data_IF_861790121634
#
_entry.id   IF_861790121634
#
_cell.length_a   1.000
_cell.length_b   1.000
_cell.length_c   1.000
_cell.angle_alpha   90.00
_cell.angle_beta   90.00
_cell.angle_gamma   90.00
#
_symmetry.space_group_name_H-M   'P 1'
#
loop_
_entity.id
_entity.type
_entity.pdbx_description
1 polymer ?
#
# COMPACT_ATOMS: atom_id res chain seq x y z
N UNK A 1 -2.74 -30.98 3.14
CA UNK A 1 -4.58 -30.68 3.80
C UNK A 1 -5.04 -29.71 2.40
N UNK A 2 -6.15 -30.13 1.46
CA UNK A 2 -6.60 -29.62 0.18
C UNK A 2 -7.42 -28.30 1.13
N UNK A 3 -7.04 -27.04 0.93
CA UNK A 3 -7.87 -26.44 1.05
C UNK A 3 -9.85 -26.54 0.97
N UNK A 4 -10.38 -26.23 2.34
CA UNK A 4 -11.48 -26.40 1.82
C UNK A 4 -12.46 -25.11 1.87
N UNK A 5 -13.48 -24.83 0.55
CA UNK A 5 -13.16 -24.27 -0.21
C UNK A 5 -14.03 -22.86 0.61
N UNK A 6 -14.06 -21.91 0.36
CA UNK A 6 -14.81 -20.75 0.64
C UNK A 6 -16.77 -20.46 1.14
N UNK A 7 -16.60 -20.30 1.68
CA UNK A 7 -18.25 -20.79 2.44
C UNK A 7 -18.98 -19.90 2.80
N UNK A 8 -19.99 -19.51 1.50
CA UNK A 8 -21.06 -18.12 2.10
C UNK A 8 -22.41 -18.65 1.97
N UNK A 9 -23.31 -18.94 3.24
CA UNK A 9 -24.57 -19.03 3.74
C UNK A 9 -24.79 -18.30 3.34
N UNK A 10 -26.54 -17.43 2.74
CA UNK A 10 -27.34 -16.82 2.84
C UNK A 10 -28.38 -17.12 3.95
N UNK A 11 -29.10 -16.22 5.06
CA UNK A 11 -30.44 -16.02 5.53
C UNK A 11 -30.91 -14.75 4.86
N UNK A 12 -32.36 -14.49 4.64
CA UNK A 12 -32.64 -13.86 3.72
C UNK A 12 -32.79 -12.40 4.53
N UNK A 13 -32.75 -12.47 6.36
CA UNK A 13 -32.71 -11.20 7.05
C UNK A 13 -31.48 -10.52 7.50
N UNK A 14 -30.34 -11.10 6.87
CA UNK A 14 -29.30 -10.68 6.74
C UNK A 14 -29.01 -9.85 5.95
N UNK A 15 -28.79 -10.17 4.33
CA UNK A 15 -28.77 -9.40 3.13
C UNK A 15 -29.51 -7.67 3.51
N UNK A 16 -31.05 -8.06 3.77
CA UNK A 16 -32.03 -6.89 3.75
C UNK A 16 -31.16 -5.53 5.02
N UNK A 17 -30.98 -6.02 5.99
CA UNK A 17 -30.29 -5.09 7.02
C UNK A 17 -28.99 -4.24 6.38
N UNK A 18 -28.34 -4.90 5.72
CA UNK A 18 -26.60 -4.41 5.10
C UNK A 18 -27.18 -3.48 3.60
N UNK A 19 -28.24 -3.97 3.24
CA UNK A 19 -28.46 -2.61 1.85
C UNK A 19 -29.26 -1.53 3.04
N UNK A 20 -30.27 -1.71 3.39
CA UNK A 20 -30.35 -0.64 4.40
C UNK A 20 -29.27 0.33 5.24
N UNK A 21 -28.17 -0.18 5.67
CA UNK A 21 -27.15 0.22 6.26
C UNK A 21 -26.00 1.08 5.03
N UNK A 22 -25.96 0.15 3.97
CA UNK A 22 -25.01 0.77 2.84
C UNK A 22 -26.10 1.82 1.81
N UNK A 23 -27.36 1.85 1.96
CA UNK A 23 -28.00 2.95 1.70
C UNK A 23 -27.97 4.03 2.52
N UNK A 24 -27.87 4.16 3.46
CA UNK A 24 -27.63 5.03 4.61
C UNK A 24 -26.52 5.48 5.13
N UNK A 25 -25.53 4.92 4.97
CA UNK A 25 -24.43 6.18 4.54
C UNK A 25 -23.79 6.55 3.15
N UNK A 26 -24.48 5.92 1.97
CA UNK A 26 -24.36 6.38 0.97
C UNK A 26 -25.31 7.93 1.26
N UNK A 27 -26.35 7.88 1.07
CA UNK A 27 -27.33 9.25 1.58
C UNK A 27 -25.98 10.18 2.86
N UNK A 28 -25.52 9.46 3.92
CA UNK A 28 -24.84 10.31 4.58
C UNK A 28 -23.86 11.49 3.99
N UNK A 29 -23.34 10.21 3.23
CA UNK A 29 -22.31 10.71 2.83
C UNK A 29 -22.57 11.67 1.62
N UNK A 30 -23.57 11.68 0.64
CA UNK A 30 -24.34 12.43 -0.14
C UNK A 30 -24.97 13.65 0.13
N UNK A 31 -25.10 13.74 1.97
CA UNK A 31 -25.55 14.72 2.83
C UNK A 31 -24.41 15.69 3.16
N UNK A 32 -23.62 14.88 3.15
CA UNK A 32 -22.41 15.74 4.03
C UNK A 32 -21.34 16.13 3.02
N UNK A 33 -21.10 15.95 1.46
CA UNK A 33 -20.71 16.59 0.02
C UNK A 33 -21.95 18.10 -0.45
N UNK A 34 -22.67 17.90 0.20
CA UNK A 34 -23.85 19.34 -0.02
C UNK A 34 -24.16 20.00 1.37
N UNK A 35 -23.45 19.85 2.20
CA UNK A 35 -23.58 21.32 3.47
C UNK A 35 -22.14 22.22 2.96
N UNK A 36 -22.73 23.34 2.21
CA UNK A 36 -22.40 24.13 1.49
C UNK A 36 -22.35 25.85 2.85
N UNK A 37 -22.23 25.03 3.72
CA UNK A 37 -23.32 26.58 5.02
C UNK A 37 -21.97 26.15 6.07
N UNK A 38 -21.19 25.76 5.62
CA UNK A 38 -19.97 25.54 7.26
C UNK A 38 -18.60 26.61 6.50
N UNK A 39 -18.48 27.78 5.93
CA UNK A 39 -17.55 28.36 5.68
C UNK A 39 -16.61 29.12 6.96
N UNK A 40 -17.63 29.14 8.18
CA UNK A 40 -16.91 29.80 9.12
C UNK A 40 -16.28 28.87 10.13
N UNK A 41 -16.13 28.12 10.21
CA UNK A 41 -15.61 27.33 11.65
C UNK A 41 -13.93 26.59 10.61
N UNK A 42 -12.74 26.79 11.82
CA UNK A 42 -11.80 26.11 11.43
C UNK A 42 -11.76 24.85 9.70
N UNK A 43 -11.37 26.04 8.60
CA UNK A 43 -10.83 24.79 7.65
C UNK A 43 -9.90 23.59 7.52
N UNK A 44 -8.96 23.48 8.18
CA UNK A 44 -8.12 22.30 8.18
C UNK A 44 -8.69 21.21 9.24
N UNK A 45 -9.31 21.18 10.10
CA UNK A 45 -9.50 19.73 10.36
C UNK A 45 -10.94 19.14 10.33
N UNK A 46 -12.07 20.34 10.14
CA UNK A 46 -13.23 19.80 9.47
C UNK A 46 -13.18 19.48 7.76
N UNK A 47 -12.69 19.28 7.66
CA UNK A 47 -12.24 18.88 5.60
C UNK A 47 -11.53 17.64 6.13
N UNK A 48 -10.73 17.60 7.26
CA UNK A 48 -10.35 16.09 6.94
C UNK A 48 -10.96 15.09 7.83
N UNK A 49 -12.15 15.39 7.94
CA UNK A 49 -13.35 14.60 9.24
C UNK A 49 -14.06 14.28 7.66
N UNK A 50 -14.36 15.31 7.39
CA UNK A 50 -15.37 15.22 6.00
C UNK A 50 -14.96 14.71 4.92
N UNK A 51 -13.56 14.51 4.22
CA UNK A 51 -13.09 13.69 3.36
C UNK A 51 -12.91 12.06 4.10
N UNK A 52 -12.49 11.89 5.62
CA UNK A 52 -13.11 10.88 5.96
C UNK A 52 -13.97 9.97 6.01
N UNK A 53 -14.93 11.03 5.79
CA UNK A 53 -16.27 10.61 6.32
C UNK A 53 -16.87 9.50 4.64
N UNK A 54 -16.66 10.65 3.78
CA UNK A 54 -16.61 10.41 2.29
C UNK A 54 -16.14 9.00 2.02
N UNK A 55 -14.63 8.60 2.27
CA UNK A 55 -14.18 7.40 2.02
C UNK A 55 -14.19 6.29 2.49
N UNK A 56 -14.67 6.62 4.04
CA UNK A 56 -15.53 5.22 4.78
C UNK A 56 -17.10 5.12 3.44
N UNK A 57 -18.07 5.96 3.21
CA UNK A 57 -19.58 5.71 2.52
C UNK A 57 -18.61 5.05 1.49
N UNK A 58 -17.66 4.80 0.52
CA UNK A 58 -17.50 4.65 -0.46
C UNK A 58 -17.14 2.67 0.31
N UNK A 59 -16.64 2.84 0.98
CA UNK A 59 -16.04 1.56 1.23
C UNK A 59 -16.93 0.85 1.64
N UNK A 60 -17.82 1.17 2.81
CA UNK A 60 -19.46 0.64 3.18
C UNK A 60 -20.43 0.30 1.81
N UNK A 61 -20.20 1.05 0.80
CA UNK A 61 -21.50 0.65 -0.50
C UNK A 61 -20.57 -0.50 -0.89
N UNK A 62 -19.08 -0.06 -1.24
CA UNK A 62 -18.37 -1.35 -1.99
C UNK A 62 -18.59 -2.85 -1.37
N UNK A 63 -18.83 -2.93 0.04
CA UNK A 63 -18.65 -3.75 0.80
C UNK A 63 -19.60 -4.42 0.76
N UNK A 64 -20.92 -4.02 0.73
CA UNK A 64 -22.52 -3.97 0.84
C UNK A 64 -22.77 -4.43 -0.35
N UNK A 65 -22.14 -3.72 -1.67
CA UNK A 65 -22.35 -4.05 -2.84
C UNK A 65 -21.72 -5.29 -3.33
N UNK A 66 -20.63 -5.97 -2.82
CA UNK A 66 -20.27 -7.01 -2.84
C UNK A 66 -20.96 -8.04 -2.02
N UNK A 67 -20.79 -7.89 -1.19
CA UNK A 67 -22.14 -9.05 0.18
C UNK A 67 -23.72 -9.45 -1.36
N UNK A 68 -24.27 -8.24 -1.37
CA UNK A 68 -25.88 -8.82 -2.32
C UNK A 68 -25.32 -9.30 -3.68
N UNK A 69 -23.66 -9.30 -4.18
CA UNK A 69 -23.53 -9.93 -5.33
C UNK A 69 -23.64 -11.35 -4.80
N UNK A 70 -22.74 -11.79 -4.16
CA UNK A 70 -22.30 -13.06 -3.62
C UNK A 70 -24.13 -13.53 -3.49
N UNK A 71 -25.00 -13.00 -2.63
CA UNK A 71 -25.98 -13.80 -2.24
C UNK A 71 -26.78 -13.69 -3.45
N UNK A 72 -26.79 -13.15 -4.35
CA UNK A 72 -27.82 -13.29 -5.69
C UNK A 72 -27.22 -14.17 -6.38
N UNK A 73 -25.84 -13.87 -6.37
CA UNK A 73 -24.98 -14.90 -7.65
C UNK A 73 -25.44 -16.58 -7.38
N UNK A 74 -25.33 -16.70 -5.88
CA UNK A 74 -24.95 -18.17 -5.80
C UNK A 74 -26.35 -18.63 -5.04
N UNK A 75 -27.16 -17.72 -5.12
CA UNK A 75 -28.54 -18.37 -4.40
C UNK A 75 -28.98 -19.57 -5.49
N UNK A 76 -29.89 -20.54 -4.97
CA UNK A 76 -30.20 -21.72 -4.79
C UNK A 76 -29.11 -22.81 -5.35
N UNK A 77 -27.72 -22.36 -5.94
CA UNK A 77 -26.87 -23.28 -6.48
C UNK A 77 -26.33 -24.04 -5.42
N UNK A 78 -25.97 -25.29 -6.18
CA UNK A 78 -25.11 -26.75 -5.39
C UNK A 78 -24.08 -26.16 -5.26
N UNK A 79 -23.57 -26.45 -4.09
CA UNK A 79 -21.77 -25.98 -4.12
C UNK A 79 -20.86 -27.07 -4.54
N UNK A 80 -21.35 -28.40 -4.78
CA UNK A 80 -20.44 -29.20 -5.49
C UNK A 80 -20.85 -29.36 -6.97
N UNK A 81 -21.52 -28.55 -7.80
CA UNK A 81 -22.01 -28.20 -9.09
C UNK A 81 -20.88 -27.33 -9.80
N UNK A 82 -20.43 -27.70 -11.28
CA UNK A 82 -19.72 -26.95 -12.00
C UNK A 82 -20.38 -25.70 -11.84
N UNK A 83 -21.46 -25.47 -11.97
CA UNK A 83 -22.08 -23.98 -12.63
C UNK A 83 -21.80 -23.26 -10.83
N UNK A 84 -21.83 -23.83 -9.79
CA UNK A 84 -21.21 -22.64 -8.63
C UNK A 84 -20.10 -22.63 -8.70
N UNK A 85 -19.17 -23.44 -9.02
CA UNK A 85 -18.05 -22.93 -9.46
C UNK A 85 -17.53 -22.04 -10.74
N UNK A 86 -18.36 -21.64 -11.20
CA UNK A 86 -18.14 -21.07 -12.57
C UNK A 86 -18.50 -19.64 -11.94
N UNK A 87 -20.19 -19.62 -11.26
CA UNK A 87 -20.63 -17.95 -10.79
C UNK A 87 -19.82 -17.73 -9.56
N UNK A 88 -18.88 -18.14 -8.78
CA UNK A 88 -18.02 -18.06 -7.51
C UNK A 88 -17.25 -17.44 -8.18
N UNK A 89 -16.46 -17.85 -9.64
CA UNK A 89 -15.15 -17.04 -9.47
C UNK A 89 -15.38 -15.80 -10.53
N UNK A 90 -16.70 -15.84 -10.88
CA UNK A 90 -17.65 -14.23 -11.70
C UNK A 90 -18.01 -13.75 -10.67
N UNK A 91 -18.43 -14.07 -9.66
CA UNK A 91 -18.88 -12.92 -8.21
C UNK A 91 -16.99 -12.44 -7.83
N UNK A 92 -16.48 -13.47 -7.36
CA UNK A 92 -14.99 -13.02 -6.87
C UNK A 92 -14.53 -11.97 -7.90
N UNK A 93 -14.44 -12.47 -9.14
CA UNK A 93 -13.83 -11.33 -10.29
C UNK A 93 -14.76 -9.68 -9.82
N UNK A 94 -15.55 -9.89 -10.21
CA UNK A 94 -16.43 -8.66 -9.79
C UNK A 94 -16.16 -8.19 -8.70
N UNK A 95 -16.38 -8.71 -7.61
CA UNK A 95 -15.96 -7.94 -6.49
C UNK A 95 -14.12 -7.58 -5.44
N UNK A 96 -13.36 -7.99 -6.68
CA UNK A 96 -12.11 -7.65 -6.83
C UNK A 96 -12.08 -6.56 -8.02
N UNK A 97 -12.36 -6.22 -8.67
CA UNK A 97 -12.71 -4.95 -9.46
C UNK A 97 -13.69 -3.85 -9.31
N UNK A 98 -14.40 -3.86 -8.42
CA UNK A 98 -14.89 -3.34 -6.92
C UNK A 98 -13.88 -3.04 -6.33
N UNK A 99 -13.18 -3.62 -5.88
CA UNK A 99 -12.36 -3.10 -4.98
C UNK A 99 -10.81 -2.69 -5.55
N UNK A 100 -10.85 -2.80 -6.60
CA UNK A 100 -9.70 -1.95 -6.98
C UNK A 100 -10.11 -0.59 -7.47
N UNK A 101 -11.36 -0.81 -7.88
CA UNK A 101 -12.19 0.73 -8.21
C UNK A 101 -11.93 1.68 -6.66
N UNK A 102 -12.27 0.69 -5.65
CA UNK A 102 -12.31 1.71 -4.10
C UNK A 102 -11.22 2.29 -3.93
N UNK A 103 -9.90 1.57 -4.37
CA UNK A 103 -8.58 1.56 -3.97
C UNK A 103 -8.28 3.00 -4.82
N UNK A 104 -8.58 2.86 -6.13
CA UNK A 104 -8.13 4.03 -7.24
C UNK A 104 -8.90 4.95 -6.43
N UNK A 105 -10.07 5.14 -5.93
CA UNK A 105 -10.81 6.77 -5.69
C UNK A 105 -10.01 7.18 -4.47
N UNK A 106 -10.02 6.29 -3.85
CA UNK A 106 -9.40 6.69 -1.89
C UNK A 106 -8.28 6.52 -1.68
N UNK A 107 -7.40 5.79 -3.04
CA UNK A 107 -6.04 6.35 -2.42
C UNK A 107 -5.52 5.54 -1.21
N UNK A 108 -3.89 5.93 -1.19
CA UNK A 108 -3.30 5.70 -0.06
C UNK A 108 -3.42 4.75 0.86
N UNK A 109 -4.49 4.66 1.70
CA UNK A 109 -4.61 3.44 2.55
C UNK A 109 -5.18 2.11 1.92
N UNK A 110 -6.03 2.41 0.87
CA UNK A 110 -7.04 1.44 0.39
C UNK A 110 -5.64 0.88 -0.52
N UNK A 111 -5.33 1.78 -1.45
CA UNK A 111 -4.50 1.48 -2.26
C UNK A 111 -3.20 0.15 -1.90
N UNK A 112 -2.44 0.38 -0.54
CA UNK A 112 -2.10 -0.20 0.69
C UNK A 112 -2.80 -1.63 0.55
N UNK A 113 -3.90 -1.67 1.00
CA UNK A 113 -5.14 -2.75 1.43
C UNK A 113 -4.90 -3.88 -0.01
N UNK A 114 -5.13 -2.84 -0.90
CA UNK A 114 -5.29 -4.05 -2.59
C UNK A 114 -4.29 -4.72 -2.48
N UNK A 115 -2.89 -3.87 -2.08
CA UNK A 115 -1.58 -4.84 -2.65
C UNK A 115 -1.25 -5.63 -1.62
N UNK A 116 -1.78 -5.62 -0.38
CA UNK A 116 -1.84 -6.59 0.34
C UNK A 116 -2.10 -7.27 0.07
N UNK A 117 -3.86 -7.20 -0.28
CA UNK A 117 -4.77 -8.54 -0.76
C UNK A 117 -4.39 -9.26 -1.97
N UNK A 118 -3.53 -8.47 -2.79
CA UNK A 118 -2.81 -9.13 -4.17
C UNK A 118 -1.64 -10.22 -3.53
N UNK A 119 -0.97 -9.85 -2.34
CA UNK A 119 0.31 -10.84 -2.51
C UNK A 119 -0.55 -12.32 -1.03
N UNK A 120 -1.84 -12.26 -0.96
CA UNK A 120 -1.98 -13.37 0.06
C UNK A 120 -2.60 -14.57 -0.75
N UNK A 121 -1.51 -15.81 -1.17
CA UNK A 121 -1.92 -16.49 -1.61
C UNK A 121 -3.19 -17.63 -1.41
N UNK A 122 -4.09 -17.37 -0.10
CA UNK A 122 -5.31 -17.84 0.32
C UNK A 122 -6.36 -17.16 -0.45
N UNK A 123 -5.95 -16.33 -1.10
CA UNK A 123 -7.48 -15.34 -1.58
C UNK A 123 -7.51 -15.88 -3.15
N UNK A 124 -8.84 -15.53 -3.94
CA UNK A 124 -8.92 -16.75 -4.47
C UNK A 124 -8.29 -15.66 -5.93
N UNK A 125 -7.97 -16.49 -6.98
CA UNK A 125 -6.94 -15.62 -8.13
C UNK A 125 -7.32 -14.34 -8.62
N UNK A 126 -8.64 -14.54 -8.58
CA UNK A 126 -9.40 -13.36 -9.53
C UNK A 126 -8.87 -11.92 -8.42
N UNK A 127 -8.74 -11.73 -7.38
CA UNK A 127 -8.62 -10.78 -6.06
C UNK A 127 -6.52 -10.39 -6.63
N UNK A 128 -6.11 -11.50 -6.53
CA UNK A 128 -4.58 -11.14 -6.91
C UNK A 128 -3.81 -11.15 -8.49
N UNK A 129 -4.84 -11.37 -9.32
CA UNK A 129 -4.63 -10.93 -10.48
C UNK A 129 -5.22 -9.66 -11.32
N UNK A 130 -6.11 -8.91 -10.38
CA UNK A 130 -6.96 -7.13 -10.48
C UNK A 130 -6.33 -6.90 -9.55
N UNK A 131 -5.77 -6.68 -8.39
CA UNK A 131 -5.26 -6.24 -7.84
C UNK A 131 -3.39 -6.08 -7.85
N UNK A 132 -3.18 -6.72 -9.13
CA UNK A 132 -2.16 -6.49 -9.46
C UNK A 132 -1.94 -5.28 -10.27
N UNK A 133 -2.89 -4.58 -10.43
CA UNK A 133 -2.62 -3.08 -11.29
C UNK A 133 -2.70 -2.26 -10.29
N UNK A 134 -2.38 -2.20 -9.03
CA UNK A 134 -2.31 -1.42 -7.95
C UNK A 134 -0.89 -0.82 -8.05
N UNK A 135 -0.10 -1.22 -8.61
CA UNK A 135 1.08 -0.94 -8.45
C UNK A 135 1.87 0.01 -9.71
N UNK A 136 0.71 1.23 -10.00
CA UNK A 136 1.08 2.24 -10.57
C UNK A 136 1.54 3.77 -9.58
N UNK A 137 2.65 4.47 -10.19
CA UNK A 137 3.38 5.62 -9.44
C UNK A 137 1.64 6.68 -8.93
N UNK A 138 1.74 7.68 -7.91
CA UNK A 138 0.80 8.11 -7.46
C UNK A 138 1.72 9.56 -7.88
N UNK A 139 0.94 10.38 -8.41
CA UNK A 139 1.11 12.21 -8.07
C UNK A 139 1.29 12.29 -6.64
N UNK A 140 2.83 12.70 -6.87
CA UNK A 140 3.80 13.76 -6.23
C UNK A 140 2.31 14.54 -5.40
N UNK A 141 3.16 15.10 -3.83
CA UNK A 141 2.41 16.16 -3.40
C UNK A 141 3.22 17.36 -3.65
N UNK A 142 3.05 18.78 -3.80
CA UNK A 142 3.78 19.89 -3.92
C UNK A 142 5.30 20.03 -2.77
N UNK A 143 6.37 20.06 -3.37
CA UNK A 143 7.17 20.17 -2.46
C UNK A 143 7.27 20.97 -1.30
N UNK A 144 5.87 22.44 -1.23
CA UNK A 144 5.83 22.82 -0.06
C UNK A 144 5.08 22.03 1.07
N UNK A 145 4.30 21.51 1.00
CA UNK A 145 3.82 20.26 1.71
C UNK A 145 4.97 19.38 2.24
N UNK A 146 5.78 18.80 1.56
CA UNK A 146 6.92 17.96 2.23
C UNK A 146 8.16 18.46 2.89
N UNK A 147 8.19 20.11 2.47
CA UNK A 147 9.20 20.67 3.45
C UNK A 147 8.81 21.35 4.84
N UNK A 148 7.40 21.14 4.94
CA UNK A 148 6.84 21.26 6.20
C UNK A 148 7.07 19.88 7.01
N UNK A 149 6.70 18.52 6.25
CA UNK A 149 7.03 17.95 6.78
C UNK A 149 8.60 17.86 7.49
N UNK A 150 9.30 17.78 6.76
CA UNK A 150 10.59 18.22 7.12
C UNK A 150 11.31 18.82 8.36
N UNK A 151 10.69 19.98 8.01
CA UNK A 151 10.71 21.26 8.55
C UNK A 151 10.43 20.33 10.34
N UNK A 152 8.85 19.76 10.42
CA UNK A 152 8.54 19.65 11.61
C UNK A 152 9.45 18.30 12.18
N UNK A 153 10.05 18.07 11.56
CA UNK A 153 11.03 16.34 12.15
C UNK A 153 12.22 16.47 12.27
N UNK A 154 12.97 17.24 11.23
CA UNK A 154 14.35 17.99 11.34
C UNK A 154 15.07 19.16 11.78
N UNK A 155 13.72 19.68 11.91
CA UNK A 155 14.14 21.26 12.69
C UNK A 155 13.62 22.32 11.73
N UNK A 156 13.90 23.67 12.01
CA UNK A 156 13.05 24.93 11.40
C UNK A 156 14.97 25.02 10.56
N UNK A 157 15.95 24.56 10.50
CA UNK A 157 17.45 24.70 9.61
C UNK A 157 17.41 23.98 8.92
N UNK A 158 16.73 22.68 8.82
CA UNK A 158 16.96 21.33 8.32
C UNK A 158 18.27 21.50 6.98
N UNK A 159 17.71 23.27 6.28
CA UNK A 159 17.93 23.48 4.92
C UNK A 159 19.41 23.32 5.37
N UNK A 160 20.10 23.92 6.17
CA UNK A 160 21.47 23.87 6.64
C UNK A 160 22.13 22.76 6.28
N UNK A 161 21.60 21.42 6.68
CA UNK A 161 22.50 20.34 6.73
C UNK A 161 22.67 19.61 5.42
N UNK A 162 22.02 20.59 4.27
CA UNK A 162 22.25 19.87 2.51
C UNK A 162 23.33 21.12 1.84
N UNK A 163 23.55 20.59 1.03
CA UNK A 163 24.11 21.66 -0.25
C UNK A 163 23.15 21.89 -0.97
N UNK A 164 22.14 20.60 -1.28
CA UNK A 164 21.17 20.90 -2.20
C UNK A 164 20.00 20.09 -2.07
N UNK A 165 19.13 20.12 -2.05
CA UNK A 165 17.66 19.00 -2.01
C UNK A 165 16.88 19.57 -3.13
N UNK A 166 16.69 18.28 -4.16
CA UNK A 166 15.94 18.35 -5.42
C UNK A 166 14.60 18.29 -5.02
N UNK A 167 14.04 19.77 -5.43
CA UNK A 167 12.18 19.69 -4.89
C UNK A 167 11.09 18.63 -5.84
N UNK A 168 11.87 18.21 -7.35
CA UNK A 168 10.89 17.37 -7.62
C UNK A 168 11.39 15.74 -7.07
N UNK A 169 10.36 15.35 -6.63
CA UNK A 169 10.69 14.01 -6.38
C UNK A 169 11.01 12.87 -7.02
N UNK A 170 12.44 12.06 -6.93
CA UNK A 170 12.50 10.89 -8.14
C UNK A 170 11.86 9.67 -7.75
N UNK A 171 11.01 9.45 -6.86
CA UNK A 171 10.24 8.29 -6.70
C UNK A 171 8.75 8.64 -5.83
N UNK A 172 7.44 8.77 -6.19
CA UNK A 172 6.19 8.90 -5.25
C UNK A 172 5.51 7.68 -5.43
N UNK A 173 5.17 6.97 -4.21
CA UNK A 173 4.25 6.22 -3.30
C UNK A 173 3.06 6.51 -2.67
N UNK A 174 2.27 5.44 -2.35
CA UNK A 174 1.38 5.97 -1.69
C UNK A 174 1.00 6.68 -0.54
N UNK A 175 1.77 6.52 0.28
CA UNK A 175 2.54 6.90 1.25
C UNK A 175 3.33 7.92 2.10
N UNK A 176 4.10 8.15 0.87
CA UNK A 176 5.35 8.53 0.90
C UNK A 176 6.07 9.20 -0.48
N UNK A 177 7.03 10.06 -0.44
CA UNK A 177 7.68 10.15 -1.84
C UNK A 177 9.11 10.83 -1.20
N UNK A 178 10.33 10.00 -2.63
CA UNK A 178 11.29 9.95 -1.97
C UNK A 178 12.05 11.62 -2.99
N UNK A 179 13.28 12.21 -2.14
CA UNK A 179 13.61 13.44 -2.72
C UNK A 179 15.07 12.99 -2.75
N UNK A 180 16.06 12.89 -3.81
CA UNK A 180 17.34 13.34 -3.65
C UNK A 180 17.84 14.39 -3.42
N UNK A 181 18.98 14.77 -2.27
CA UNK A 181 19.92 15.86 -1.96
C UNK A 181 21.46 15.25 -1.81
N UNK A 182 22.33 16.81 -1.63
CA UNK A 182 23.70 16.34 -1.16
C UNK A 182 23.86 17.00 0.13
N UNK A 183 23.60 16.25 1.01
CA UNK A 183 24.62 16.96 2.29
C UNK A 183 26.36 17.68 1.90
N UNK A 184 25.95 18.65 2.98
CA UNK A 184 27.74 19.81 3.27
C UNK A 184 28.70 18.56 3.49
N UNK A 185 28.91 17.39 3.97
CA UNK A 185 29.54 16.28 3.73
C UNK A 185 30.09 15.93 2.09
N UNK A 186 29.26 16.09 1.09
CA UNK A 186 29.68 15.92 0.12
C UNK A 186 28.50 14.32 -0.22
N UNK A 187 27.99 13.84 0.58
CA UNK A 187 27.36 12.40 0.55
C UNK A 187 25.98 13.13 0.32
N UNK A 188 25.75 12.38 -1.17
CA UNK A 188 24.48 11.56 -2.02
C UNK A 188 23.36 11.01 -0.75
N UNK A 189 22.53 11.18 -0.90
CA UNK A 189 21.10 10.75 -0.06
C UNK A 189 19.88 11.09 -0.41
N UNK A 190 18.64 9.69 0.04
CA UNK A 190 17.70 9.74 -0.67
C UNK A 190 16.93 9.83 0.69
N UNK A 191 16.08 10.86 0.57
CA UNK A 191 15.21 11.58 1.56
C UNK A 191 13.76 11.22 1.60
N UNK A 192 13.29 9.98 1.54
CA UNK A 192 12.07 9.46 1.87
C UNK A 192 11.06 10.35 3.12
N UNK A 193 9.68 10.74 2.42
CA UNK A 193 8.82 11.57 3.26
C UNK A 193 7.63 11.07 3.60
N UNK A 194 7.33 10.80 4.59
CA UNK A 194 5.79 10.85 4.62
C UNK A 194 4.68 11.96 4.53
N UNK A 195 3.72 11.09 3.54
CA UNK A 195 2.85 12.51 3.68
C UNK A 195 2.01 12.73 4.81
N UNK A 196 1.93 14.30 5.16
CA UNK A 196 1.38 14.56 6.54
C UNK A 196 0.22 13.85 7.12
N UNK A 197 -0.75 13.74 6.45
CA UNK A 197 -1.92 13.21 6.58
C UNK A 197 -2.33 11.66 7.13
N UNK A 198 -1.52 10.56 6.50
CA UNK A 198 -1.57 9.54 6.75
C UNK A 198 -1.60 9.00 7.89
N UNK A 199 -1.00 9.41 8.73
CA UNK A 199 -1.07 8.81 10.18
C UNK A 199 -2.43 9.04 10.64
N UNK A 200 -2.83 10.40 10.69
CA UNK A 200 -4.26 10.62 10.67
C UNK A 200 -5.33 10.37 10.50
N UNK A 201 -5.27 9.87 8.65
CA UNK A 201 -6.51 9.53 7.56
C UNK A 201 -6.68 7.48 8.30
N UNK A 202 -5.29 7.08 8.05
CA UNK A 202 -5.16 5.35 8.61
C UNK A 202 -6.02 5.10 9.96
N UNK A 203 -5.71 6.10 10.75
CA UNK A 203 -6.19 5.61 11.88
C UNK A 203 -8.03 5.25 11.77
N UNK A 204 -8.42 6.65 11.08
CA UNK A 204 -9.95 5.91 10.71
C UNK A 204 -10.36 5.19 9.94
N UNK A 205 -9.57 4.89 8.59
CA UNK A 205 -9.68 3.51 7.76
C UNK A 205 -9.53 2.42 8.67
N UNK A 206 -8.39 2.31 9.31
CA UNK A 206 -8.48 0.97 10.01
C UNK A 206 -9.24 1.08 11.35
N UNK A 207 -10.29 1.87 11.73
CA UNK A 207 -11.25 1.00 12.24
C UNK A 207 -12.67 0.99 11.45
N UNK A 208 -12.59 2.14 9.97
CA UNK A 208 -13.71 1.52 9.16
C UNK A 208 -13.28 -0.08 8.94
N UNK A 209 -12.37 -0.83 8.36
CA UNK A 209 -11.53 -1.48 8.00
C UNK A 209 -12.09 -2.88 9.24
N UNK A 210 -12.09 -2.55 10.13
CA UNK A 210 -12.26 -3.53 11.38
C UNK A 210 -13.48 -3.81 11.52
N UNK A 211 -14.68 -2.86 11.62
CA UNK A 211 -15.86 -2.31 11.82
C UNK A 211 -16.51 -3.36 10.63
N UNK A 212 -16.20 -2.91 9.43
CA UNK A 212 -16.81 -3.93 8.44
C UNK A 212 -16.32 -5.44 8.26
N UNK A 213 -15.18 -5.76 8.85
CA UNK A 213 -14.53 -6.99 8.90
C UNK A 213 -15.52 -7.71 9.86
N UNK A 214 -15.71 -7.03 11.41
CA UNK A 214 -16.52 -7.62 11.93
C UNK A 214 -18.18 -7.91 11.91
N UNK A 215 -18.55 -7.11 10.97
CA UNK A 215 -20.16 -7.07 10.32
C UNK A 215 -19.76 -8.13 9.55
N UNK A 216 -19.31 -8.08 8.42
CA UNK A 216 -19.18 -9.34 7.70
C UNK A 216 -19.42 -10.98 8.60
N UNK A 217 -18.56 -10.86 9.59
CA UNK A 217 -17.94 -12.15 10.53
C UNK A 217 -18.92 -12.27 10.97
N UNK A 218 -19.75 -11.45 11.63
CA UNK A 218 -21.08 -11.64 12.27
C UNK A 218 -22.54 -12.35 11.18
N UNK A 219 -22.44 -11.54 10.36
CA UNK A 219 -23.33 -11.66 9.32
C UNK A 219 -23.05 -13.41 9.04
N UNK A 220 -21.62 -13.40 8.47
CA UNK A 220 -21.33 -14.34 8.08
C UNK A 220 -20.19 -15.64 9.10
N UNK A 221 -20.84 -16.19 9.92
CA UNK A 221 -19.77 -17.03 10.63
C UNK A 221 -19.13 -18.05 10.26
N UNK A 222 -19.10 -18.43 9.09
CA UNK A 222 -17.95 -18.94 8.04
C UNK A 222 -16.87 -18.10 7.86
N UNK A 223 -17.04 -17.24 7.46
CA UNK A 223 -16.46 -16.38 6.82
C UNK A 223 -14.88 -16.12 8.06
N UNK A 224 -13.76 -16.98 7.25
CA UNK A 224 -12.12 -17.37 7.69
C UNK A 224 -11.14 -16.38 7.53
N UNK A 225 -11.88 -14.63 7.13
CA UNK A 225 -10.74 -13.93 6.58
C UNK A 225 -10.97 -12.73 7.63
N UNK A 226 -11.16 -12.87 9.11
CA UNK A 226 -11.19 -12.11 10.28
C UNK A 226 -9.81 -11.62 10.78
N UNK A 227 -8.61 -12.78 10.48
CA UNK A 227 -7.29 -12.34 10.39
C UNK A 227 -6.68 -11.12 9.80
N UNK A 228 -7.20 -11.31 8.53
CA UNK A 228 -6.90 -10.00 7.37
C UNK A 228 -6.94 -8.71 7.56
N UNK A 229 -8.21 -8.03 8.18
CA UNK A 229 -7.79 -6.44 8.55
C UNK A 229 -6.68 -6.41 9.34
N UNK A 230 -6.22 -7.57 10.34
CA UNK A 230 -5.48 -7.18 11.72
C UNK A 230 -4.30 -7.47 11.33
N UNK A 231 -3.81 -8.40 10.11
CA UNK A 231 -3.17 -8.62 9.61
C UNK A 231 -2.29 -7.38 8.63
N UNK A 232 -3.27 -6.92 8.03
CA UNK A 232 -3.46 -5.09 7.32
C UNK A 232 -2.79 -4.58 7.97
N UNK A 233 -3.55 -3.93 9.13
CA UNK A 233 -3.26 -3.20 10.58
C UNK A 233 -1.80 -3.04 10.64
N UNK A 234 -1.32 -4.23 10.80
CA UNK A 234 0.07 -4.77 11.75
C UNK A 234 1.15 -4.58 10.50
N UNK A 235 0.75 -4.75 9.41
CA UNK A 235 1.56 -4.38 8.61
C UNK A 235 1.90 -2.73 8.11
N UNK A 236 0.65 -2.07 7.75
CA UNK A 236 0.37 -0.46 7.93
C UNK A 236 1.14 -0.05 9.24
N UNK A 237 1.05 -0.51 10.39
CA UNK A 237 1.77 0.26 11.29
C UNK A 237 3.33 -0.36 11.17
N UNK A 238 3.70 -0.61 10.86
CA UNK A 238 5.45 -1.00 10.31
C UNK A 238 5.70 0.00 9.24
N UNK A 239 4.67 0.22 8.22
CA UNK A 239 4.83 0.83 7.11
C UNK A 239 5.32 2.41 7.71
N UNK A 240 4.42 2.76 8.44
CA UNK A 240 3.97 3.97 9.17
C UNK A 240 5.38 4.17 9.86
N UNK A 241 6.11 3.31 10.40
CA UNK A 241 6.97 3.78 11.30
C UNK A 241 8.67 3.36 10.69
N UNK A 242 8.83 5.00 10.17
CA UNK A 242 10.53 4.47 9.65
C UNK A 242 11.83 4.70 10.30
N UNK A 243 11.46 5.01 11.55
CA UNK A 243 12.96 4.04 12.28
C UNK A 243 12.63 2.78 12.23
N UNK A 244 11.00 1.57 12.36
CA UNK A 244 11.23 0.61 11.94
C UNK A 244 11.86 -0.04 10.77
N UNK A 245 11.46 0.71 9.62
CA UNK A 245 12.22 0.07 8.12
C UNK A 245 13.73 1.00 8.69
N UNK A 246 14.08 1.99 8.93
CA UNK A 246 15.44 1.60 8.69
C UNK A 246 16.09 0.52 9.84
N UNK A 247 16.18 0.73 10.87
CA UNK A 247 16.35 -0.52 12.24
C UNK A 247 16.25 -2.22 10.90
N UNK A 248 15.58 -2.24 10.45
CA UNK A 248 15.36 -3.37 9.31
C UNK A 248 16.34 -3.55 8.42
N UNK A 249 16.58 -2.21 7.67
CA UNK A 249 17.71 -1.80 6.45
C UNK A 249 18.98 -2.54 7.19
N UNK A 250 19.75 -1.78 8.50
CA UNK A 250 20.45 -1.98 9.19
C UNK A 250 20.77 -3.50 9.26
N UNK A 251 19.53 -4.36 9.78
CA UNK A 251 19.71 -5.55 10.21
C UNK A 251 20.22 -6.39 9.16
N UNK A 252 19.32 -5.98 7.53
CA UNK A 252 19.50 -6.84 6.37
C UNK A 252 21.05 -6.48 5.62
N UNK A 253 21.83 -4.86 6.11
CA UNK A 253 22.51 -4.45 5.82
C UNK A 253 23.79 -5.64 6.38
N UNK A 254 23.68 -5.93 7.62
CA UNK A 254 24.17 -7.32 8.57
C UNK A 254 24.26 -8.27 8.44
N UNK A 255 23.31 -9.11 7.53
CA UNK A 255 22.88 -10.15 7.15
C UNK A 255 23.81 -10.09 6.24
N UNK A 256 23.86 -9.36 5.02
CA UNK A 256 24.43 -9.61 3.89
C UNK A 256 25.42 -8.85 3.37
N UNK A 257 26.34 -8.24 4.44
CA UNK A 257 27.69 -7.58 4.74
C UNK A 257 28.60 -8.69 3.47
N UNK A 258 28.67 -9.83 3.40
CA UNK A 258 29.13 -10.44 2.61
C UNK A 258 29.09 -11.56 1.06
N UNK A 259 27.68 -10.80 0.68
CA UNK A 259 26.84 -10.98 -0.36
C UNK A 259 27.70 -9.72 -1.17
N UNK A 260 28.50 -9.86 -1.91
CA UNK A 260 28.81 -9.03 -3.26
C UNK A 260 27.69 -8.80 -4.44
N UNK A 261 26.61 -9.17 -4.67
CA UNK A 261 25.89 -8.99 -5.74
C UNK A 261 24.94 -8.11 -4.90
N UNK A 262 24.38 -8.01 -3.57
CA UNK A 262 23.54 -6.98 -2.47
C UNK A 262 24.41 -5.74 -2.19
N UNK A 263 24.09 -4.71 -2.27
CA UNK A 263 24.27 -3.62 -1.32
C UNK A 263 22.92 -3.19 -0.74
N UNK A 264 22.97 -2.81 0.73
CA UNK A 264 22.05 -2.16 1.31
C UNK A 264 22.44 -0.72 1.47
N UNK A 265 21.18 0.19 1.21
CA UNK A 265 21.96 1.95 1.75
C UNK A 265 22.12 1.56 3.34
N UNK A 266 23.36 2.53 3.20
CA UNK A 266 23.53 3.36 5.00
C UNK A 266 22.68 4.10 5.52
N UNK A 267 21.67 4.03 6.42
CA UNK A 267 20.99 4.84 7.43
C UNK A 267 21.83 6.02 7.51
N UNK A 268 21.10 7.43 7.32
CA UNK A 268 21.80 8.29 8.30
C UNK A 268 20.73 8.97 9.06
N UNK A 269 20.91 7.94 10.77
CA UNK A 269 20.11 8.10 11.99
C UNK A 269 19.86 9.69 12.22
N UNK A 270 20.94 10.59 12.34
CA UNK A 270 20.84 12.28 12.76
C UNK A 270 19.75 12.63 11.66
N UNK A 271 19.19 12.56 10.37
CA UNK A 271 18.35 12.76 9.35
C UNK A 271 17.31 12.11 9.37
N UNK A 272 17.25 11.10 10.08
CA UNK A 272 15.77 10.04 10.20
C UNK A 272 15.31 9.99 11.32
N UNK A 273 13.63 10.09 11.25
CA UNK A 273 12.63 10.07 11.95
C UNK A 273 11.39 9.21 11.67
N UNK A 274 10.10 9.23 12.34
CA UNK A 274 9.02 7.85 12.36
C UNK A 274 8.79 8.77 11.06
N UNK A 275 8.86 10.04 10.19
CA UNK A 275 7.95 10.11 9.15
C UNK A 275 9.17 10.61 7.81
N UNK A 276 10.47 10.79 8.22
CA UNK A 276 11.33 11.13 7.72
C UNK A 276 12.73 10.21 7.49
N UNK A 277 13.40 9.06 6.40
CA UNK A 277 13.98 8.31 6.24
C UNK A 277 15.14 9.05 5.37
N UNK A 278 16.00 8.95 5.93
CA UNK A 278 17.51 9.76 5.28
C UNK A 278 18.53 8.65 4.85
N UNK A 279 19.04 7.58 4.03
CA UNK A 279 19.89 6.61 3.36
C UNK A 279 20.53 7.28 2.23
N UNK A 280 21.79 6.41 2.36
CA UNK A 280 22.52 6.72 0.80
C UNK A 280 21.77 6.81 -0.28
N UNK A 281 22.34 7.36 -1.24
CA UNK A 281 21.62 7.43 -2.30
C UNK A 281 22.67 6.46 -3.59
N UNK A 282 22.05 5.47 -4.15
CA UNK A 282 22.70 4.68 -5.24
C UNK A 282 21.85 5.18 -6.23
N UNK A 283 22.76 5.02 -7.85
CA UNK A 283 21.88 5.04 -8.79
C UNK A 283 21.74 3.74 -9.51
N UNK A 284 20.64 3.50 -9.68
CA UNK A 284 20.16 1.86 -10.28
C UNK A 284 19.39 2.15 -11.72
N UNK A 285 19.26 1.00 -12.06
CA UNK A 285 18.04 0.42 -13.21
C UNK A 285 17.36 -0.71 -12.36
N UNK A 286 16.12 -0.74 -12.44
CA UNK A 286 14.80 -1.83 -11.94
C UNK A 286 15.40 -3.23 -12.43
N UNK A 287 15.17 -3.84 -11.62
CA UNK A 287 14.81 -5.53 -12.18
C UNK A 287 14.19 -6.01 -12.92
N UNK A 288 13.14 -5.70 -13.00
CA UNK A 288 12.08 -5.62 -14.14
C UNK A 288 12.27 -4.82 -15.02
N UNK A 289 13.31 -4.53 -15.78
CA UNK A 289 13.72 -3.35 -16.88
C UNK A 289 14.20 -4.46 -18.02
N UNK A 290 13.17 -5.58 -18.50
CA UNK A 290 13.74 -6.29 -19.40
C UNK A 290 14.77 -5.99 -20.57
N UNK A 291 14.42 -4.76 -21.06
CA UNK A 291 15.03 -4.51 -22.09
C UNK A 291 16.62 -3.74 -22.02
N UNK A 292 16.69 -3.32 -20.88
CA UNK A 292 18.08 -3.12 -20.01
C UNK A 292 18.68 -4.19 -19.89
N UNK A 293 18.15 -5.23 -19.14
CA UNK A 293 19.30 -6.98 -18.73
C UNK A 293 19.09 -7.26 -20.01
N UNK A 294 18.17 -7.34 -21.26
CA UNK A 294 18.16 -7.92 -22.75
C UNK A 294 19.62 -6.83 -23.06
N UNK A 295 19.48 -6.00 -23.12
CA UNK A 295 21.04 -4.63 -23.68
C UNK A 295 22.45 -5.35 -23.15
N UNK A 296 22.37 -5.93 -21.60
CA UNK A 296 23.45 -6.04 -20.99
C UNK A 296 24.06 -7.68 -21.03
N UNK A 297 23.13 -8.53 -22.17
CA UNK A 297 23.34 -9.75 -22.22
C UNK A 297 23.32 -11.11 -20.57
N UNK A 298 22.14 -9.85 -20.05
CA UNK A 298 21.93 -10.26 -18.60
C UNK A 298 20.90 -11.32 -19.24
N UNK A 299 20.66 -13.00 -19.24
CA UNK A 299 19.80 -13.53 -18.73
C UNK A 299 18.84 -13.16 -17.96
N UNK A 300 17.69 -12.73 -17.83
CA UNK A 300 16.40 -12.53 -16.84
C UNK A 300 16.10 -13.60 -15.77
N UNK A 301 16.79 -15.02 -16.23
CA UNK A 301 16.47 -16.42 -15.14
C UNK A 301 17.95 -16.42 -14.78
N UNK A 302 18.99 -15.74 -14.90
CA UNK A 302 20.56 -15.78 -14.03
C UNK A 302 19.71 -14.63 -12.74
N UNK A 303 19.24 -13.77 -12.77
CA UNK A 303 19.20 -12.93 -11.79
C UNK A 303 18.71 -13.57 -10.67
N UNK A 304 19.19 -14.22 -9.83
CA UNK A 304 18.91 -15.03 -8.79
C UNK A 304 17.43 -13.99 -7.38
N UNK A 305 16.21 -13.91 -8.27
CA UNK A 305 15.19 -13.20 -7.42
C UNK A 305 15.01 -14.35 -6.44
N UNK A 306 15.74 -15.49 -6.03
CA UNK A 306 15.47 -16.43 -4.89
C UNK A 306 15.76 -15.42 -3.69
N UNK A 307 17.00 -15.16 -3.96
CA UNK A 307 17.75 -14.51 -2.27
C UNK A 307 17.31 -13.10 -2.19
N UNK A 308 16.45 -12.01 -3.64
CA UNK A 308 15.99 -11.05 -3.38
C UNK A 308 14.40 -10.80 -2.32
N UNK A 309 13.82 -12.23 -3.24
CA UNK A 309 12.23 -12.31 -2.25
C UNK A 309 12.88 -13.26 -1.06
N UNK A 310 13.83 -14.07 -0.71
CA UNK A 310 13.78 -14.01 0.84
C UNK A 310 14.51 -13.21 1.15
N UNK A 311 14.77 -12.00 0.69
CA UNK A 311 15.02 -10.47 1.64
C UNK A 311 14.44 -9.66 1.80
N UNK A 312 12.80 -9.39 1.12
CA UNK A 312 12.05 -9.05 0.99
C UNK A 312 11.21 -9.59 2.53
N UNK A 313 11.25 -10.71 2.20
CA UNK A 313 10.38 -11.70 3.07
C UNK A 313 10.57 -11.93 4.21
N UNK A 314 11.95 -11.92 4.70
CA UNK A 314 13.00 -11.84 6.00
C UNK A 314 13.30 -10.97 6.43
N UNK A 315 13.31 -9.74 6.08
CA UNK A 315 13.94 -8.55 6.50
C UNK A 315 12.72 -7.67 6.69
N UNK A 316 11.62 -7.79 5.96
CA UNK A 316 10.44 -6.98 6.44
C UNK A 316 10.92 -5.70 5.41
N UNK A 317 11.65 -5.48 4.67
CA UNK A 317 12.13 -4.22 4.01
C UNK A 317 10.85 -3.52 3.17
N UNK A 318 10.24 -2.52 3.88
CA UNK A 318 9.07 -2.10 2.91
C UNK A 318 10.05 -0.81 2.51
N UNK A 319 10.76 -1.27 1.46
CA UNK A 319 11.00 -0.08 0.38
C UNK A 319 9.73 0.29 -0.88
N UNK A 320 9.01 0.64 -0.73
CA UNK A 320 8.00 1.08 -2.08
C UNK A 320 9.13 2.03 -2.99
N UNK A 321 10.26 0.73 -3.33
CA UNK A 321 11.09 1.05 -4.54
C UNK A 321 11.25 0.07 -5.19
N UNK A 322 10.21 -1.30 -5.32
CA UNK A 322 10.14 -2.12 -6.46
C UNK A 322 8.90 -2.52 -6.46
N UNK A 323 8.90 -2.34 -7.69
CA UNK A 323 7.27 -2.40 -8.70
C UNK A 323 7.04 -1.21 -8.71
N UNK A 324 7.22 -0.52 -10.57
CA UNK A 324 6.68 0.36 -11.13
C UNK A 324 7.10 2.11 -10.89
N UNK A 325 7.74 2.62 -12.02
CA UNK A 325 7.48 3.59 -13.18
C UNK A 325 8.50 4.33 -12.99
N UNK A 326 9.62 4.49 -12.44
CA UNK A 326 10.63 5.53 -12.24
C UNK A 326 11.68 5.07 -12.91
N UNK A 327 12.51 5.59 -14.16
CA UNK A 327 13.90 5.60 -14.78
C UNK A 327 15.10 6.27 -13.94
N UNK A 328 14.82 6.31 -12.33
CA UNK A 328 15.65 6.25 -11.68
C UNK A 328 15.42 5.64 -10.24
N UNK A 329 15.48 4.94 -9.82
CA UNK A 329 15.57 3.83 -8.69
C UNK A 329 16.75 3.51 -7.99
N UNK A 330 16.85 3.89 -6.74
CA UNK A 330 17.51 3.36 -5.48
C UNK A 330 17.03 1.86 -5.73
N UNK A 331 17.48 1.06 -5.73
CA UNK A 331 17.26 -0.36 -5.72
C UNK A 331 18.89 -0.77 -5.03
N UNK A 332 18.56 -1.81 -4.17
CA UNK A 332 19.65 -2.99 -3.71
C UNK A 332 20.49 -3.69 -5.02
N UNK A 333 21.48 -2.83 -5.20
CA UNK A 333 22.09 -2.77 -6.39
C UNK A 333 22.79 -4.67 -6.40
N UNK A 334 22.62 -5.16 -6.89
CA UNK A 334 23.34 -6.55 -7.66
C UNK A 334 24.30 -6.22 -8.87
N UNK A 335 25.79 -6.12 -8.00
CA UNK A 335 26.85 -6.46 -8.94
C UNK A 335 26.92 -7.82 -9.06
N UNK A 336 27.01 -8.43 -10.39
CA UNK A 336 27.44 -9.51 -10.91
C UNK A 336 29.51 -8.95 -11.28
N UNK A 337 29.88 -9.96 -10.19
CA UNK A 337 31.45 -9.75 -10.30
C UNK A 337 31.95 -10.08 -11.49
N UNK A 338 32.47 -9.13 -12.10
CA UNK A 338 33.73 -9.22 -13.14
C UNK A 338 33.97 -10.15 -14.23
N UNK A 339 33.93 -9.00 -15.47
CA UNK A 339 34.97 -9.02 -16.49
C UNK A 339 34.14 -7.92 -17.64
N UNK A 340 34.76 -7.03 -18.10
CA UNK A 340 35.29 -5.92 -19.19
C UNK A 340 34.12 -4.97 -19.57
N UNK A 341 35.16 -3.41 -18.81
CA UNK A 341 34.74 -2.11 -19.43
C UNK A 341 33.75 -1.24 -18.93
#
# INVERSE_FOLDING_TARGET
MTPKPFNFPAKRRTGLLLLTAAVAATAAAAQASNTHELSSLSAGKLGAEVHGLVRTARAVSAVASTVVDYEFSLRGLRKDSDQYRHSISEVHLRSAKRFLKLCEVNKGFYVKAGQFVAAQRVLPKEYSSTLSALQDQVAPLPFKVIKGVLKDNLGPDFTEMFESLDEEPIAAASIAQVHHAVLKSDQEVAIKVQYPWVQQQMTFDTRTMYFLSKTIAWLYPQYRFEWLPLAFADSMAAELDFIHEARNSERAAKNLRNNKLIRVPHVFWDLTSRQVLTMQFYTGRKIDDLDFLNQLGVEPEKVDLSQFTTMVNSCKLYFPVLYSGCNKLIVVTIFADGSLL
#
